data_IF_485732693153
#
_entry.id   IF_485732693153
#
_cell.length_a   1.000
_cell.length_b   1.000
_cell.length_c   1.000
_cell.angle_alpha   90.00
_cell.angle_beta   90.00
_cell.angle_gamma   90.00
#
_symmetry.space_group_name_H-M   'P 1'
#
loop_
_entity.id
_entity.type
_entity.pdbx_description
1 polymer ?
2 polymer ?
3 non-polymer ?
4 non-polymer ?
5 water ?
#
loop_
_entity_poly.entity_id
_entity_poly.type
_entity_poly.pdbx_seq_one_letter_code
_entity_poly.pdbx_strand_id
2 'polydeoxyribonucleotide' '(DT)(DC)(DT)(2EG)(DG)(DG)(DG)(DT)(DC)(DC)(DT)(DA)(DG)(DG)(DA)(DC)(DC)(DOC)' ?
#
# COMPACT_ATOMS: atom_id res chain seq x y z
N UNK A 25 -3.84 -12.62 26.37
CA UNK A 25 -3.93 -11.57 27.35
C UNK A 25 -3.58 -10.26 26.69
N UNK A 26 -4.28 -9.91 25.63
CA UNK A 26 -3.99 -8.66 24.98
C UNK A 26 -2.86 -8.59 23.95
N UNK A 27 -2.19 -9.70 23.72
CA UNK A 27 -1.26 -9.79 22.60
C UNK A 27 -1.90 -10.21 21.31
N UNK A 28 -1.52 -9.57 20.23
CA UNK A 28 -2.28 -9.71 18.99
C UNK A 28 -1.57 -10.60 18.00
N UNK A 29 -2.28 -11.04 16.97
CA UNK A 29 -1.65 -11.76 15.88
C UNK A 29 -2.12 -11.09 14.62
N UNK A 30 -1.23 -10.39 13.92
CA UNK A 30 -1.59 -9.63 12.74
C UNK A 30 -0.90 -10.33 11.58
N UNK A 31 -1.52 -10.33 10.42
CA UNK A 31 -0.89 -10.85 9.21
C UNK A 31 -0.84 -9.71 8.24
N UNK A 32 0.30 -9.58 7.56
CA UNK A 32 0.44 -8.55 6.54
C UNK A 32 0.69 -9.22 5.22
N UNK A 33 -0.28 -9.09 4.33
CA UNK A 33 -0.27 -9.73 3.01
C UNK A 33 0.16 -8.71 1.95
N UNK A 34 1.08 -9.11 1.09
CA UNK A 34 1.72 -8.18 0.17
C UNK A 34 2.02 -8.95 -1.11
N UNK A 35 1.29 -8.61 -2.18
CA UNK A 35 1.39 -9.32 -3.45
C UNK A 35 2.66 -8.97 -4.21
N UNK A 36 3.25 -9.96 -4.86
CA UNK A 36 4.39 -9.77 -5.78
C UNK A 36 4.10 -8.93 -7.04
N UNK A 37 4.91 -7.91 -7.26
CA UNK A 37 4.93 -7.20 -8.53
C UNK A 37 3.51 -6.95 -9.05
N UNK A 38 2.64 -6.48 -8.16
CA UNK A 38 1.21 -6.55 -8.40
C UNK A 38 0.79 -6.32 -9.85
N UNK A 39 1.12 -5.15 -10.39
CA UNK A 39 0.60 -4.76 -11.70
C UNK A 39 1.06 -5.72 -12.75
N UNK A 40 2.33 -6.07 -12.70
CA UNK A 40 2.90 -6.94 -13.70
C UNK A 40 2.21 -8.30 -13.58
N UNK A 41 1.70 -8.62 -12.43
CA UNK A 41 1.10 -9.89 -12.21
C UNK A 41 -0.32 -9.94 -12.68
N UNK A 42 -0.96 -8.81 -12.80
CA UNK A 42 -2.24 -8.66 -13.50
C UNK A 42 -2.03 -8.72 -15.01
N UNK A 43 -1.00 -8.05 -15.53
CA UNK A 43 -0.75 -8.05 -16.97
C UNK A 43 -0.42 -9.45 -17.47
N UNK A 44 0.27 -10.24 -16.66
CA UNK A 44 0.61 -11.58 -17.04
C UNK A 44 -0.57 -12.52 -17.00
N UNK A 45 -1.47 -12.30 -16.09
CA UNK A 45 -2.67 -13.12 -16.04
C UNK A 45 -3.54 -12.86 -17.25
N UNK A 46 -3.63 -11.59 -17.67
CA UNK A 46 -4.43 -11.22 -18.84
C UNK A 46 -3.82 -11.71 -20.15
N UNK A 47 -2.48 -11.83 -20.17
CA UNK A 47 -1.74 -12.08 -21.41
C UNK A 47 -0.60 -13.12 -21.22
N UNK A 48 -0.98 -14.37 -21.06
CA UNK A 48 -0.01 -15.46 -20.87
C UNK A 48 1.30 -15.36 -21.63
N UNK A 49 1.27 -14.73 -22.80
CA UNK A 49 2.42 -14.71 -23.70
C UNK A 49 3.54 -13.91 -23.00
N UNK A 50 3.17 -13.19 -21.93
CA UNK A 50 4.13 -12.42 -21.13
C UNK A 50 4.65 -13.22 -19.93
N UNK A 51 4.16 -14.46 -19.76
CA UNK A 51 4.68 -15.39 -18.75
C UNK A 51 6.16 -15.69 -19.01
N UNK A 52 6.98 -15.32 -18.06
CA UNK A 52 8.40 -15.31 -18.23
C UNK A 52 8.98 -14.87 -19.54
N UNK A 53 8.40 -13.82 -20.09
CA UNK A 53 9.08 -12.79 -20.84
C UNK A 53 9.27 -11.71 -19.77
N UNK A 54 10.51 -11.21 -19.63
CA UNK A 54 10.84 -10.23 -18.57
C UNK A 54 10.05 -8.93 -18.73
N UNK A 55 9.08 -8.72 -17.85
CA UNK A 55 8.05 -7.71 -18.09
C UNK A 55 8.07 -6.54 -17.14
N UNK A 56 8.00 -5.35 -17.73
CA UNK A 56 7.83 -4.12 -16.98
C UNK A 56 6.54 -3.43 -17.38
N UNK A 57 5.86 -2.81 -16.39
CA UNK A 57 4.70 -1.97 -16.63
C UNK A 57 5.11 -0.49 -16.71
N UNK A 58 4.59 0.17 -17.72
CA UNK A 58 5.02 1.49 -18.06
C UNK A 58 3.99 2.50 -17.64
N UNK A 59 4.44 3.57 -17.01
CA UNK A 59 3.63 4.76 -16.82
C UNK A 59 4.48 5.95 -17.19
N UNK A 60 4.05 6.68 -18.22
CA UNK A 60 4.82 7.78 -18.77
C UNK A 60 6.22 7.27 -19.08
N UNK A 61 7.23 7.97 -18.54
CA UNK A 61 8.64 7.64 -18.77
C UNK A 61 9.24 6.81 -17.61
N UNK A 62 8.39 6.10 -16.89
CA UNK A 62 8.84 5.24 -15.79
C UNK A 62 8.43 3.78 -15.95
N UNK A 63 9.28 2.90 -15.42
CA UNK A 63 8.92 1.51 -15.22
C UNK A 63 8.48 1.47 -13.79
N UNK A 64 7.16 1.49 -13.60
CA UNK A 64 6.66 1.59 -12.26
C UNK A 64 6.90 0.28 -11.49
N UNK A 65 6.97 -0.84 -12.22
CA UNK A 65 7.20 -2.17 -11.65
C UNK A 65 7.44 -3.18 -12.74
N UNK A 66 8.07 -4.29 -12.39
CA UNK A 66 8.51 -5.31 -13.36
C UNK A 66 8.46 -6.70 -12.72
N UNK A 67 8.42 -7.77 -13.52
CA UNK A 67 8.32 -9.11 -12.92
C UNK A 67 9.70 -9.61 -12.41
N UNK A 68 9.71 -10.61 -11.52
CA UNK A 68 10.94 -11.18 -11.02
C UNK A 68 11.68 -11.95 -12.11
N UNK A 69 10.96 -12.32 -13.16
CA UNK A 69 11.58 -12.80 -14.39
C UNK A 69 12.37 -11.68 -15.07
N UNK A 70 12.54 -10.57 -14.37
CA UNK A 70 13.15 -9.38 -14.96
C UNK A 70 13.95 -8.60 -13.94
N UNK A 71 13.57 -8.73 -12.67
CA UNK A 71 14.27 -8.05 -11.57
C UNK A 71 15.75 -8.44 -11.45
N UNK A 72 16.07 -9.71 -11.58
CA UNK A 72 17.45 -10.14 -11.53
C UNK A 72 18.39 -9.34 -12.45
N UNK A 73 17.87 -8.90 -13.58
CA UNK A 73 18.68 -8.15 -14.55
C UNK A 73 18.87 -6.68 -14.11
N UNK A 74 18.89 -6.51 -12.75
CA UNK A 74 19.14 -5.18 -12.15
C UNK A 74 18.16 -4.10 -12.58
N UNK A 75 16.93 -4.55 -12.92
CA UNK A 75 15.87 -3.64 -13.31
C UNK A 75 15.07 -3.39 -12.03
N UNK A 76 14.87 -2.12 -11.69
CA UNK A 76 14.29 -1.78 -10.41
C UNK A 76 13.01 -0.97 -10.56
N UNK A 77 12.22 -0.96 -9.49
CA UNK A 77 10.98 -0.17 -9.45
C UNK A 77 11.29 1.33 -9.63
N UNK A 78 10.37 2.02 -10.32
CA UNK A 78 10.54 3.43 -10.68
C UNK A 78 11.91 3.68 -11.32
N UNK A 79 12.29 2.83 -12.28
CA UNK A 79 13.50 3.08 -13.07
C UNK A 79 13.12 3.69 -14.42
N UNK A 80 13.91 4.66 -14.89
CA UNK A 80 13.73 5.24 -16.23
C UNK A 80 13.49 4.17 -17.30
N UNK A 81 12.71 4.52 -18.32
CA UNK A 81 12.58 3.65 -19.48
C UNK A 81 13.94 3.50 -20.15
N UNK A 82 14.65 4.59 -20.34
CA UNK A 82 15.93 4.54 -20.98
C UNK A 82 16.92 3.69 -20.22
N UNK A 83 17.06 3.95 -18.93
CA UNK A 83 17.73 3.02 -18.03
C UNK A 83 17.28 1.57 -17.87
N UNK A 84 16.01 1.40 -17.48
CA UNK A 84 15.38 0.08 -17.52
C UNK A 84 15.65 -0.63 -18.83
N UNK A 85 15.94 0.14 -19.86
CA UNK A 85 15.84 -0.35 -21.24
C UNK A 85 17.22 -0.61 -21.83
N UNK A 86 18.16 0.29 -21.55
CA UNK A 86 19.56 0.04 -21.87
C UNK A 86 20.04 -1.27 -21.29
N UNK A 87 19.59 -1.59 -20.08
CA UNK A 87 19.92 -2.85 -19.43
C UNK A 87 19.64 -4.03 -20.35
N UNK A 88 18.50 -3.99 -21.04
CA UNK A 88 17.68 -5.18 -21.21
C UNK A 88 17.39 -5.44 -22.69
N UNK A 89 17.85 -4.56 -23.56
CA UNK A 89 16.98 -3.55 -24.12
C UNK A 89 16.04 -4.16 -25.11
N UNK A 90 16.00 -5.48 -25.21
CA UNK A 90 14.74 -6.19 -25.13
C UNK A 90 14.48 -6.71 -23.72
N UNK A 91 13.95 -5.86 -22.87
CA UNK A 91 12.83 -6.21 -22.03
C UNK A 91 11.53 -5.65 -22.54
N UNK A 92 10.41 -6.28 -22.23
CA UNK A 92 9.10 -5.90 -22.74
C UNK A 92 8.29 -5.02 -21.83
N UNK A 93 7.58 -4.08 -22.43
CA UNK A 93 6.82 -3.06 -21.68
C UNK A 93 5.36 -3.06 -22.04
N UNK A 94 4.51 -2.93 -21.01
CA UNK A 94 3.07 -2.66 -21.15
C UNK A 94 2.69 -1.35 -20.45
N UNK A 95 1.77 -0.60 -21.05
CA UNK A 95 1.28 0.63 -20.44
C UNK A 95 0.35 0.33 -19.27
N UNK A 96 0.58 0.99 -18.14
CA UNK A 96 -0.24 0.79 -16.96
C UNK A 96 -0.72 2.08 -16.34
N UNK A 97 -0.98 3.08 -17.17
CA UNK A 97 -1.45 4.39 -16.74
C UNK A 97 -2.92 4.35 -16.32
N UNK A 98 -3.66 3.38 -16.86
CA UNK A 98 -5.05 3.16 -16.52
C UNK A 98 -5.07 2.12 -15.41
N UNK A 99 -5.47 2.53 -14.23
CA UNK A 99 -5.41 1.62 -13.09
C UNK A 99 -6.71 0.83 -12.85
N UNK A 100 -7.64 0.82 -13.81
CA UNK A 100 -8.92 0.16 -13.61
C UNK A 100 -8.77 -1.31 -13.22
N UNK A 101 -8.08 -2.09 -14.06
CA UNK A 101 -7.94 -3.53 -13.80
C UNK A 101 -7.20 -3.82 -12.51
N UNK A 102 -6.25 -2.98 -12.14
CA UNK A 102 -5.52 -3.20 -10.87
C UNK A 102 -6.41 -2.91 -9.65
N UNK A 103 -7.09 -1.76 -9.65
CA UNK A 103 -8.06 -1.47 -8.61
C UNK A 103 -9.10 -2.58 -8.46
N UNK A 104 -9.51 -3.18 -9.58
CA UNK A 104 -10.52 -4.23 -9.50
C UNK A 104 -10.00 -5.56 -8.94
N UNK A 105 -8.80 -6.00 -9.34
CA UNK A 105 -8.25 -7.20 -8.74
C UNK A 105 -7.87 -6.95 -7.29
N UNK A 106 -7.58 -5.69 -6.96
CA UNK A 106 -7.16 -5.28 -5.63
C UNK A 106 -8.25 -5.50 -4.61
N UNK A 107 -9.44 -4.99 -4.89
CA UNK A 107 -10.62 -5.22 -4.06
C UNK A 107 -11.05 -6.69 -4.01
N UNK A 108 -10.91 -7.44 -5.10
CA UNK A 108 -11.15 -8.86 -4.99
C UNK A 108 -10.26 -9.47 -3.90
N UNK A 109 -9.03 -9.01 -3.77
CA UNK A 109 -8.15 -9.57 -2.74
C UNK A 109 -8.65 -9.24 -1.34
N UNK A 110 -8.88 -7.96 -1.07
CA UNK A 110 -9.36 -7.51 0.24
C UNK A 110 -10.64 -8.28 0.53
N UNK A 111 -11.48 -8.42 -0.48
CA UNK A 111 -12.75 -9.09 -0.28
C UNK A 111 -12.53 -10.53 0.13
N UNK A 112 -11.57 -11.18 -0.53
CA UNK A 112 -11.22 -12.53 -0.20
C UNK A 112 -10.76 -12.56 1.30
N UNK A 113 -9.73 -11.80 1.63
CA UNK A 113 -9.29 -11.67 3.02
C UNK A 113 -10.43 -11.34 3.99
N UNK A 114 -11.43 -10.61 3.54
CA UNK A 114 -12.51 -10.24 4.45
C UNK A 114 -13.35 -11.44 4.86
N UNK A 115 -13.27 -12.47 4.03
CA UNK A 115 -14.03 -13.67 4.27
C UNK A 115 -13.47 -14.45 5.47
N UNK A 116 -12.16 -14.30 5.70
CA UNK A 116 -11.46 -14.90 6.84
C UNK A 116 -11.85 -14.19 8.14
N UNK A 117 -11.38 -12.97 8.34
CA UNK A 117 -11.83 -12.09 9.41
C UNK A 117 -12.26 -10.78 8.74
N UNK A 118 -13.35 -10.16 9.22
CA UNK A 118 -13.87 -8.95 8.55
C UNK A 118 -13.01 -7.68 8.64
N UNK A 119 -11.97 -7.68 9.49
CA UNK A 119 -11.27 -6.46 9.81
C UNK A 119 -9.98 -6.31 9.01
N UNK A 120 -10.12 -5.84 7.77
CA UNK A 120 -9.00 -5.79 6.82
C UNK A 120 -8.64 -4.37 6.46
N UNK A 121 -7.39 -3.99 6.69
CA UNK A 121 -6.91 -2.63 6.39
C UNK A 121 -6.07 -2.64 5.14
N UNK A 122 -6.38 -1.76 4.20
CA UNK A 122 -5.62 -1.75 2.97
C UNK A 122 -4.47 -0.80 3.13
N UNK A 123 -3.36 -1.14 2.55
CA UNK A 123 -2.35 -0.18 2.30
C UNK A 123 -2.00 -0.26 0.88
N UNK A 124 -2.48 0.68 0.09
CA UNK A 124 -2.20 0.62 -1.30
C UNK A 124 -3.09 -0.36 -1.98
N UNK A 125 -2.79 -0.64 -3.23
CA UNK A 125 -3.58 -1.59 -3.98
C UNK A 125 -3.15 -3.02 -3.70
N UNK A 126 -1.98 -3.21 -3.11
CA UNK A 126 -1.43 -4.56 -2.99
C UNK A 126 -1.09 -5.08 -1.59
N UNK A 127 -1.28 -4.26 -0.56
CA UNK A 127 -1.04 -4.70 0.82
C UNK A 127 -2.28 -4.73 1.67
N UNK A 128 -2.36 -5.73 2.56
CA UNK A 128 -3.47 -5.84 3.52
C UNK A 128 -3.01 -6.31 4.88
N UNK A 129 -3.55 -5.72 5.92
CA UNK A 129 -3.35 -6.23 7.26
C UNK A 129 -4.66 -6.90 7.67
N UNK A 130 -4.58 -8.07 8.29
CA UNK A 130 -5.77 -8.64 8.93
C UNK A 130 -5.39 -8.88 10.36
N UNK A 131 -6.30 -8.57 11.27
CA UNK A 131 -6.09 -8.87 12.67
C UNK A 131 -6.59 -10.28 12.89
N UNK A 132 -5.69 -11.21 13.17
CA UNK A 132 -6.07 -12.64 13.27
C UNK A 132 -6.30 -13.07 14.71
N UNK A 133 -6.23 -12.12 15.65
CA UNK A 133 -6.32 -12.47 17.06
C UNK A 133 -7.53 -13.39 17.36
N UNK A 134 -8.71 -12.99 16.90
CA UNK A 134 -9.98 -13.60 17.33
C UNK A 134 -10.09 -14.99 16.74
N UNK A 135 -9.39 -15.18 15.63
CA UNK A 135 -9.41 -16.40 14.84
C UNK A 135 -8.38 -17.42 15.35
N UNK A 136 -7.18 -16.95 15.64
CA UNK A 136 -6.24 -17.82 16.33
C UNK A 136 -6.89 -18.34 17.63
N UNK A 137 -7.55 -17.45 18.37
CA UNK A 137 -8.08 -17.82 19.67
C UNK A 137 -9.21 -18.82 19.56
N UNK A 138 -10.04 -18.69 18.54
CA UNK A 138 -11.09 -19.65 18.32
C UNK A 138 -10.48 -21.00 17.96
N UNK A 139 -9.42 -21.00 17.20
CA UNK A 139 -8.95 -22.25 16.67
C UNK A 139 -8.40 -23.03 17.82
N UNK A 140 -7.77 -22.32 18.72
CA UNK A 140 -7.05 -22.94 19.79
C UNK A 140 -7.95 -23.29 20.94
N UNK A 141 -8.96 -22.46 21.16
CA UNK A 141 -10.19 -22.93 21.80
C UNK A 141 -10.48 -24.39 21.46
N UNK A 142 -10.08 -24.79 20.26
CA UNK A 142 -10.82 -25.82 19.53
C UNK A 142 -9.97 -27.08 19.34
N UNK A 143 -8.90 -27.18 20.12
CA UNK A 143 -7.96 -28.29 19.97
C UNK A 143 -7.90 -29.12 21.25
N UNK A 144 -7.77 -30.43 21.08
CA UNK A 144 -7.54 -31.33 22.22
C UNK A 144 -6.10 -31.25 22.70
N UNK A 145 -5.86 -31.77 23.90
CA UNK A 145 -4.58 -31.56 24.58
C UNK A 145 -3.43 -32.12 23.76
N UNK A 146 -3.63 -33.29 23.18
CA UNK A 146 -2.69 -33.86 22.26
C UNK A 146 -2.42 -33.05 21.04
N UNK A 147 -3.45 -32.73 20.29
CA UNK A 147 -3.18 -32.06 19.05
C UNK A 147 -2.55 -30.70 19.25
N UNK A 148 -2.19 -30.42 20.49
CA UNK A 148 -1.53 -29.14 20.85
C UNK A 148 0.00 -29.22 20.76
N UNK A 149 0.53 -30.43 20.94
CA UNK A 149 1.95 -30.71 20.76
C UNK A 149 2.35 -30.70 19.28
N UNK A 150 1.42 -31.05 18.39
CA UNK A 150 1.72 -31.25 16.96
C UNK A 150 1.50 -29.98 16.14
N UNK A 151 1.32 -28.86 16.81
CA UNK A 151 1.14 -27.59 16.10
C UNK A 151 2.43 -27.20 15.41
N UNK A 152 2.38 -27.19 14.10
CA UNK A 152 3.56 -26.86 13.30
C UNK A 152 3.51 -25.49 12.66
N UNK A 153 4.69 -24.95 12.38
CA UNK A 153 4.80 -23.69 11.66
C UNK A 153 4.60 -23.94 10.16
N UNK A 154 4.22 -22.88 9.47
CA UNK A 154 4.06 -22.95 8.05
C UNK A 154 4.84 -21.76 7.43
N UNK A 155 5.82 -22.12 6.60
CA UNK A 155 6.79 -21.19 6.06
C UNK A 155 8.00 -20.93 6.95
N UNK A 156 8.63 -19.78 6.71
CA UNK A 156 9.83 -19.36 7.42
C UNK A 156 9.52 -18.90 8.83
N UNK A 157 10.54 -18.99 9.68
CA UNK A 157 10.53 -18.37 11.00
C UNK A 157 11.69 -17.39 11.00
N UNK A 158 11.41 -16.16 11.37
CA UNK A 158 12.41 -15.14 11.26
C UNK A 158 13.66 -15.41 12.12
N UNK A 159 14.82 -15.36 11.48
CA UNK A 159 16.10 -15.52 12.15
C UNK A 159 16.30 -16.96 12.56
N UNK A 160 15.65 -17.90 11.86
CA UNK A 160 15.78 -19.35 12.16
C UNK A 160 15.59 -19.71 13.63
N UNK A 161 14.78 -18.93 14.32
CA UNK A 161 14.69 -19.06 15.76
C UNK A 161 13.90 -20.30 16.18
N UNK A 162 14.38 -20.95 17.23
CA UNK A 162 13.72 -22.13 17.75
C UNK A 162 12.33 -21.82 18.27
N UNK A 163 11.43 -22.75 18.02
CA UNK A 163 10.07 -22.68 18.51
C UNK A 163 10.00 -23.38 19.86
N UNK A 164 9.27 -22.76 20.79
CA UNK A 164 8.97 -23.37 22.06
C UNK A 164 7.48 -23.65 22.14
N UNK A 165 7.11 -24.92 21.94
CA UNK A 165 5.70 -25.36 21.99
C UNK A 165 4.96 -25.13 23.33
N UNK A 166 5.67 -24.57 24.32
CA UNK A 166 5.11 -24.28 25.63
C UNK A 166 4.93 -22.76 25.80
N UNK A 167 5.48 -21.99 24.89
CA UNK A 167 5.24 -20.55 24.90
C UNK A 167 3.89 -20.20 24.28
N UNK A 168 2.92 -19.85 25.07
CA UNK A 168 1.64 -19.57 24.54
C UNK A 168 1.73 -18.63 23.36
N UNK A 169 2.65 -17.71 23.37
CA UNK A 169 2.81 -16.78 22.25
C UNK A 169 3.41 -17.38 20.97
N UNK A 170 4.26 -18.40 21.07
CA UNK A 170 4.81 -19.01 19.84
C UNK A 170 3.69 -19.78 19.15
N UNK A 171 2.91 -20.48 20.00
CA UNK A 171 1.79 -21.31 19.58
C UNK A 171 0.81 -20.54 18.71
N UNK A 172 0.47 -19.33 19.12
CA UNK A 172 -0.41 -18.46 18.34
C UNK A 172 0.23 -17.99 17.04
N UNK A 173 1.41 -17.43 17.14
CA UNK A 173 2.07 -17.00 15.94
C UNK A 173 2.14 -18.16 14.91
N UNK A 174 2.36 -19.41 15.35
CA UNK A 174 2.35 -20.50 14.35
C UNK A 174 0.94 -20.69 13.76
N UNK A 175 -0.09 -20.61 14.60
CA UNK A 175 -1.48 -20.73 14.13
C UNK A 175 -1.78 -19.55 13.20
N UNK A 176 -1.26 -18.39 13.55
CA UNK A 176 -1.23 -17.23 12.64
C UNK A 176 -0.72 -17.66 11.27
N UNK A 177 0.45 -18.28 11.23
CA UNK A 177 1.07 -18.57 9.93
C UNK A 177 0.32 -19.68 9.21
N UNK A 178 -0.39 -20.52 9.95
CA UNK A 178 -1.30 -21.49 9.31
C UNK A 178 -2.43 -20.79 8.60
N UNK A 179 -2.98 -19.74 9.22
CA UNK A 179 -4.02 -18.92 8.56
C UNK A 179 -3.39 -18.28 7.34
N UNK A 180 -2.22 -17.68 7.51
CA UNK A 180 -1.64 -16.97 6.38
C UNK A 180 -1.46 -17.88 5.19
N UNK A 181 -0.96 -19.09 5.42
CA UNK A 181 -0.75 -20.02 4.32
C UNK A 181 -2.06 -20.36 3.66
N UNK A 182 -3.17 -20.27 4.42
CA UNK A 182 -4.50 -20.53 3.86
C UNK A 182 -4.96 -19.36 3.00
N UNK A 183 -4.81 -18.16 3.53
CA UNK A 183 -5.03 -16.94 2.77
C UNK A 183 -4.23 -16.98 1.45
N UNK A 184 -2.93 -17.25 1.51
CA UNK A 184 -2.14 -17.40 0.29
C UNK A 184 -2.62 -18.49 -0.66
N UNK A 185 -2.88 -19.70 -0.18
CA UNK A 185 -3.40 -20.78 -1.06
C UNK A 185 -4.65 -20.30 -1.77
N UNK A 186 -5.50 -19.60 -1.01
CA UNK A 186 -6.77 -19.17 -1.53
C UNK A 186 -6.62 -18.06 -2.56
N UNK A 187 -5.81 -17.05 -2.27
CA UNK A 187 -5.47 -16.02 -3.28
C UNK A 187 -4.98 -16.68 -4.56
N UNK A 188 -4.27 -17.80 -4.43
CA UNK A 188 -3.84 -18.43 -5.65
C UNK A 188 -4.92 -19.30 -6.32
N UNK A 189 -5.63 -20.15 -5.55
CA UNK A 189 -6.69 -21.00 -6.16
C UNK A 189 -7.86 -20.20 -6.67
N UNK A 190 -8.17 -19.11 -5.98
CA UNK A 190 -9.33 -18.31 -6.32
C UNK A 190 -9.01 -17.13 -7.22
N UNK A 191 -7.81 -16.54 -7.13
CA UNK A 191 -7.52 -15.45 -8.06
C UNK A 191 -6.28 -15.62 -8.93
N UNK A 192 -5.62 -16.77 -8.83
CA UNK A 192 -4.44 -16.99 -9.63
C UNK A 192 -3.31 -16.04 -9.28
N UNK A 193 -3.34 -15.49 -8.06
CA UNK A 193 -2.32 -14.57 -7.58
C UNK A 193 -1.39 -15.17 -6.53
N UNK A 194 -0.10 -14.84 -6.62
CA UNK A 194 0.89 -15.25 -5.62
C UNK A 194 1.38 -14.05 -4.80
N UNK A 195 1.92 -14.31 -3.62
CA UNK A 195 2.45 -13.21 -2.80
C UNK A 195 3.05 -13.59 -1.48
N UNK A 196 3.17 -12.62 -0.57
CA UNK A 196 3.83 -12.88 0.74
C UNK A 196 2.97 -12.54 1.95
N UNK A 197 3.32 -13.15 3.07
CA UNK A 197 2.71 -12.80 4.34
C UNK A 197 3.80 -12.61 5.37
N UNK A 198 3.54 -11.78 6.38
CA UNK A 198 4.35 -11.80 7.58
C UNK A 198 3.38 -11.83 8.74
N UNK A 199 3.62 -12.71 9.70
CA UNK A 199 2.81 -12.75 10.91
C UNK A 199 3.70 -12.26 12.02
N UNK A 200 3.08 -11.52 12.93
CA UNK A 200 3.80 -10.92 14.03
C UNK A 200 2.78 -10.27 14.96
N UNK A 201 3.25 -9.59 15.99
CA UNK A 201 2.36 -9.17 17.02
C UNK A 201 1.83 -7.75 16.82
N UNK A 202 2.35 -7.02 15.85
CA UNK A 202 1.75 -5.74 15.47
C UNK A 202 1.97 -5.35 13.99
N UNK A 203 1.31 -4.29 13.51
CA UNK A 203 1.35 -3.94 12.08
C UNK A 203 2.76 -3.65 11.57
N UNK A 204 3.49 -2.80 12.29
CA UNK A 204 4.86 -2.51 12.00
C UNK A 204 5.65 -3.82 11.80
N UNK A 205 5.79 -4.63 12.84
CA UNK A 205 6.55 -5.87 12.71
C UNK A 205 6.03 -6.83 11.59
N UNK A 206 4.72 -6.98 11.48
CA UNK A 206 4.16 -7.81 10.42
C UNK A 206 4.56 -7.28 9.02
N UNK A 207 4.55 -5.96 8.87
CA UNK A 207 4.91 -5.39 7.58
C UNK A 207 6.38 -5.65 7.28
N UNK A 208 7.19 -5.59 8.30
CA UNK A 208 8.59 -5.87 8.21
C UNK A 208 8.99 -7.30 7.97
N UNK A 209 8.28 -8.27 8.51
CA UNK A 209 8.71 -9.67 8.44
C UNK A 209 8.16 -10.35 7.19
N UNK A 210 7.26 -9.66 6.49
CA UNK A 210 6.66 -10.20 5.27
C UNK A 210 7.65 -10.15 4.10
N UNK A 211 8.52 -9.14 4.10
CA UNK A 211 9.60 -9.03 3.11
C UNK A 211 10.85 -9.89 3.27
N UNK A 212 11.03 -10.55 4.40
CA UNK A 212 12.28 -11.25 4.58
C UNK A 212 12.55 -12.27 3.45
N UNK A 213 11.54 -13.07 3.09
CA UNK A 213 11.65 -14.02 1.98
C UNK A 213 10.68 -13.74 0.85
N UNK A 214 11.24 -13.42 -0.31
CA UNK A 214 10.51 -13.00 -1.50
C UNK A 214 10.93 -13.94 -2.63
N UNK A 215 10.06 -14.17 -3.63
CA UNK A 215 8.73 -13.62 -3.79
C UNK A 215 7.54 -14.42 -3.36
N UNK A 216 7.59 -15.73 -3.24
CA UNK A 216 6.27 -16.35 -3.02
C UNK A 216 6.26 -17.16 -1.76
N UNK A 217 6.57 -16.46 -0.67
CA UNK A 217 7.00 -17.11 0.55
C UNK A 217 6.42 -16.39 1.73
N UNK A 218 6.50 -16.98 2.90
CA UNK A 218 6.04 -16.25 4.11
C UNK A 218 6.92 -16.48 5.32
N UNK A 219 6.85 -15.54 6.26
CA UNK A 219 7.71 -15.57 7.44
C UNK A 219 6.92 -15.18 8.71
N UNK A 220 7.20 -15.88 9.82
CA UNK A 220 6.64 -15.51 11.13
C UNK A 220 7.74 -15.04 12.07
N UNK A 221 7.44 -13.98 12.82
CA UNK A 221 8.39 -13.40 13.74
C UNK A 221 8.04 -13.71 15.18
N UNK A 222 8.92 -14.46 15.86
CA UNK A 222 8.72 -14.81 17.27
C UNK A 222 9.21 -13.64 18.14
N UNK A 223 8.54 -13.39 19.29
CA UNK A 223 8.86 -12.14 19.99
C UNK A 223 10.37 -11.94 20.27
N UNK A 224 11.08 -13.03 20.50
CA UNK A 224 12.50 -12.94 20.90
C UNK A 224 13.39 -12.38 19.76
N UNK A 225 12.90 -12.35 18.52
CA UNK A 225 13.75 -11.86 17.42
C UNK A 225 13.38 -10.47 16.96
N UNK A 226 12.58 -9.77 17.76
CA UNK A 226 12.13 -8.45 17.38
C UNK A 226 13.30 -7.44 17.18
N UNK A 227 14.27 -7.47 18.07
CA UNK A 227 15.40 -6.52 17.95
C UNK A 227 16.25 -6.84 16.73
N UNK A 228 16.33 -8.13 16.38
CA UNK A 228 17.12 -8.57 15.26
C UNK A 228 16.50 -8.03 13.95
N UNK A 229 15.19 -8.23 13.79
CA UNK A 229 14.48 -7.59 12.67
C UNK A 229 14.76 -6.09 12.61
N UNK A 230 14.37 -5.38 13.67
CA UNK A 230 14.47 -3.94 13.74
C UNK A 230 15.91 -3.44 13.43
N UNK A 231 16.91 -4.10 13.97
CA UNK A 231 18.25 -3.60 13.80
C UNK A 231 18.85 -4.07 12.48
N UNK A 232 18.13 -4.91 11.75
CA UNK A 232 18.62 -5.31 10.44
C UNK A 232 18.40 -4.27 9.34
N UNK A 233 17.47 -3.35 9.57
CA UNK A 233 17.32 -2.16 8.74
C UNK A 233 18.63 -1.36 8.76
N UNK A 234 18.99 -0.82 7.58
CA UNK A 234 20.15 0.06 7.46
C UNK A 234 19.84 1.57 7.56
N UNK A 235 18.66 2.00 7.15
CA UNK A 235 18.26 3.42 7.17
C UNK A 235 16.93 3.56 7.92
N UNK A 236 16.76 4.63 8.71
CA UNK A 236 15.48 4.88 9.42
C UNK A 236 14.32 5.06 8.44
N UNK A 237 14.64 5.58 7.26
CA UNK A 237 13.69 5.69 6.17
C UNK A 237 12.99 4.36 5.86
N UNK A 238 13.53 3.24 6.36
CA UNK A 238 12.95 1.92 6.08
C UNK A 238 11.86 1.58 7.08
N UNK A 239 11.74 2.39 8.12
CA UNK A 239 10.63 2.22 9.02
C UNK A 239 9.34 2.79 8.41
N UNK A 240 8.30 1.93 8.24
CA UNK A 240 6.99 2.45 7.80
C UNK A 240 6.48 3.49 8.81
N UNK A 241 6.49 4.76 8.41
CA UNK A 241 6.07 5.85 9.27
C UNK A 241 7.05 7.00 9.11
N UNK A 242 8.31 6.65 8.84
CA UNK A 242 9.34 7.65 8.61
C UNK A 242 9.54 7.84 7.11
N UNK A 243 9.27 9.06 6.66
CA UNK A 243 9.31 9.40 5.23
C UNK A 243 10.64 9.84 4.66
N UNK A 244 10.59 10.48 3.49
CA UNK A 244 11.76 11.14 2.88
C UNK A 244 12.10 12.40 3.68
N UNK A 245 11.14 13.32 3.79
CA UNK A 245 11.35 14.55 4.55
C UNK A 245 11.77 14.26 6.01
N UNK A 246 10.97 13.48 6.74
CA UNK A 246 11.34 13.10 8.10
C UNK A 246 12.81 12.67 8.19
N UNK A 247 13.15 11.64 7.43
CA UNK A 247 14.48 11.04 7.46
C UNK A 247 15.55 12.13 7.34
N UNK A 248 15.56 12.87 6.23
CA UNK A 248 16.59 13.85 6.00
C UNK A 248 16.58 14.87 7.13
N UNK A 249 15.41 15.03 7.76
CA UNK A 249 15.29 15.88 8.94
C UNK A 249 16.07 15.34 10.13
N UNK A 250 16.04 14.01 10.32
CA UNK A 250 16.82 13.36 11.37
C UNK A 250 18.29 13.27 11.00
N UNK A 251 18.56 12.91 9.75
CA UNK A 251 19.93 12.86 9.26
C UNK A 251 20.62 14.15 9.59
N UNK A 252 19.93 15.26 9.39
CA UNK A 252 20.45 16.57 9.72
C UNK A 252 20.96 16.62 11.15
N UNK A 253 20.22 16.01 12.09
CA UNK A 253 20.64 16.08 13.48
C UNK A 253 21.71 15.06 13.89
N UNK A 254 22.01 14.13 12.99
CA UNK A 254 23.02 13.10 13.23
C UNK A 254 22.41 11.83 13.79
N UNK A 255 21.35 11.37 13.14
CA UNK A 255 20.61 10.19 13.59
C UNK A 255 20.41 9.43 12.31
N UNK A 256 21.14 8.32 12.17
CA UNK A 256 21.15 7.58 10.93
C UNK A 256 20.69 6.16 11.11
N UNK A 257 21.04 5.54 12.24
CA UNK A 257 20.62 4.15 12.44
C UNK A 257 19.32 4.02 13.24
N UNK A 258 18.72 2.84 13.23
CA UNK A 258 17.60 2.59 14.13
C UNK A 258 17.97 2.85 15.61
N UNK A 259 19.24 2.56 15.96
CA UNK A 259 19.71 2.65 17.32
C UNK A 259 19.98 4.10 17.66
N UNK A 260 20.51 4.86 16.71
CA UNK A 260 20.65 6.29 16.92
C UNK A 260 19.28 6.82 17.34
N UNK A 261 18.22 6.36 16.66
CA UNK A 261 16.87 6.81 16.91
C UNK A 261 16.33 6.27 18.22
N UNK A 262 16.70 5.04 18.54
CA UNK A 262 16.38 4.45 19.84
C UNK A 262 16.94 5.26 21.01
N UNK A 263 18.23 5.57 20.96
CA UNK A 263 18.96 6.01 22.14
C UNK A 263 18.86 7.51 22.31
N UNK A 264 18.10 8.15 21.43
CA UNK A 264 18.22 9.56 21.24
C UNK A 264 17.27 10.36 22.09
N UNK A 265 17.72 11.53 22.54
CA UNK A 265 17.00 12.28 23.56
C UNK A 265 15.59 12.75 23.17
N UNK A 266 14.55 12.25 23.87
CA UNK A 266 13.19 12.68 23.56
C UNK A 266 13.13 14.18 23.32
N UNK A 267 13.78 14.96 24.18
CA UNK A 267 13.76 16.42 24.08
C UNK A 267 14.27 16.95 22.74
N UNK A 268 15.28 16.31 22.18
CA UNK A 268 15.83 16.75 20.89
C UNK A 268 14.88 16.36 19.77
N UNK A 269 14.24 15.21 19.91
CA UNK A 269 13.28 14.73 18.92
C UNK A 269 12.07 15.67 18.84
N UNK A 270 11.58 16.10 20.00
CA UNK A 270 10.51 17.09 20.03
C UNK A 270 10.89 18.42 19.31
N UNK A 271 12.12 18.89 19.50
CA UNK A 271 12.56 20.16 18.87
C UNK A 271 12.75 20.12 17.34
N UNK A 272 12.21 19.09 16.71
CA UNK A 272 12.26 19.03 15.26
C UNK A 272 10.98 18.66 14.59
N UNK A 273 10.00 18.13 15.32
CA UNK A 273 8.92 17.48 14.59
C UNK A 273 7.60 17.61 15.33
N UNK A 274 7.68 17.84 16.64
CA UNK A 274 6.50 17.84 17.49
C UNK A 274 6.40 16.59 18.34
N UNK A 275 5.88 16.74 19.55
CA UNK A 275 5.55 15.58 20.39
C UNK A 275 4.64 14.51 19.77
N UNK A 276 3.91 14.88 18.71
CA UNK A 276 3.09 13.93 17.93
C UNK A 276 4.01 12.94 17.26
N UNK A 277 4.80 13.46 16.33
CA UNK A 277 5.72 12.62 15.56
C UNK A 277 6.84 12.05 16.44
N UNK A 278 7.40 12.87 17.30
CA UNK A 278 8.54 12.48 18.14
C UNK A 278 8.27 11.26 18.99
N UNK A 279 7.09 11.15 19.58
CA UNK A 279 6.87 10.08 20.52
C UNK A 279 6.50 8.80 19.79
N UNK A 280 5.97 8.96 18.59
CA UNK A 280 5.51 7.83 17.79
C UNK A 280 6.65 7.13 17.06
N UNK A 281 7.53 7.87 16.39
CA UNK A 281 8.61 7.23 15.63
C UNK A 281 9.64 6.58 16.56
N UNK A 282 9.81 7.14 17.76
CA UNK A 282 10.67 6.50 18.77
C UNK A 282 10.15 5.11 19.16
N UNK A 283 8.86 4.98 19.46
CA UNK A 283 8.26 3.65 19.61
C UNK A 283 8.59 2.79 18.40
N UNK A 284 8.28 3.29 17.21
CA UNK A 284 8.56 2.54 15.99
C UNK A 284 9.98 2.01 15.98
N UNK A 285 10.92 2.84 16.45
CA UNK A 285 12.31 2.46 16.39
C UNK A 285 12.61 1.32 17.33
N UNK A 286 11.81 1.14 18.38
CA UNK A 286 11.94 -0.03 19.27
C UNK A 286 11.15 -1.25 18.81
N UNK A 287 10.48 -1.14 17.67
CA UNK A 287 9.52 -2.17 17.19
C UNK A 287 8.13 -2.13 17.83
N UNK A 288 7.80 -1.04 18.50
CA UNK A 288 6.57 -0.93 19.31
C UNK A 288 5.48 -0.15 18.57
N UNK A 289 4.31 -0.77 18.35
CA UNK A 289 3.29 -0.17 17.50
C UNK A 289 1.91 -0.58 17.96
N UNK A 290 1.18 0.35 18.59
CA UNK A 290 -0.13 -0.01 19.13
C UNK A 290 -1.32 0.17 18.19
N UNK A 291 -1.07 0.67 17.00
CA UNK A 291 -2.16 1.01 16.11
C UNK A 291 -2.97 -0.24 15.79
N UNK A 292 -4.28 -0.15 15.94
CA UNK A 292 -5.09 -1.31 15.58
C UNK A 292 -5.29 -1.37 14.09
N UNK A 293 -5.61 -2.56 13.62
CA UNK A 293 -6.04 -2.76 12.28
C UNK A 293 -7.43 -2.19 12.19
N UNK A 294 -7.61 -1.33 11.18
CA UNK A 294 -8.81 -0.59 10.89
C UNK A 294 -9.50 -1.13 9.66
N UNK A 295 -10.83 -1.20 9.73
CA UNK A 295 -11.64 -1.67 8.63
C UNK A 295 -11.68 -0.58 7.55
N UNK A 296 -11.09 -0.84 6.38
CA UNK A 296 -11.04 0.16 5.33
C UNK A 296 -12.40 0.31 4.69
N UNK A 297 -12.98 -0.83 4.32
CA UNK A 297 -14.31 -0.87 3.72
C UNK A 297 -14.23 -0.22 2.37
N UNK A 298 -15.27 0.55 2.00
CA UNK A 298 -15.29 1.24 0.71
C UNK A 298 -14.39 2.48 0.80
N UNK A 299 -13.91 2.98 -0.35
CA UNK A 299 -12.96 4.09 -0.27
C UNK A 299 -13.61 5.45 0.04
N UNK A 300 -12.85 6.33 0.69
CA UNK A 300 -13.25 7.67 1.05
C UNK A 300 -13.16 8.70 -0.10
N UNK A 301 -12.63 8.29 -1.26
CA UNK A 301 -12.44 9.18 -2.39
C UNK A 301 -12.10 8.41 -3.67
N UNK A 302 -12.53 8.94 -4.81
CA UNK A 302 -12.14 8.43 -6.12
C UNK A 302 -11.49 9.62 -6.80
N UNK A 303 -10.29 9.43 -7.35
CA UNK A 303 -9.65 10.47 -8.15
C UNK A 303 -9.02 9.92 -9.41
N UNK A 304 -8.72 10.85 -10.32
CA UNK A 304 -8.19 10.54 -11.63
C UNK A 304 -7.18 11.64 -11.94
N UNK A 305 -6.16 11.31 -12.71
CA UNK A 305 -4.95 12.12 -12.74
C UNK A 305 -4.25 12.09 -14.09
N UNK A 306 -3.79 13.26 -14.53
CA UNK A 306 -3.05 13.35 -15.77
C UNK A 306 -1.87 14.27 -15.69
N UNK A 307 -0.75 13.86 -16.27
CA UNK A 307 0.53 14.52 -16.03
C UNK A 307 1.28 14.77 -17.32
N UNK A 308 1.99 15.87 -17.47
CA UNK A 308 2.47 16.24 -18.81
C UNK A 308 3.63 17.20 -18.89
N UNK A 309 3.93 17.61 -20.12
CA UNK A 309 5.17 18.28 -20.51
C UNK A 309 5.12 19.79 -20.31
N UNK A 310 4.31 20.53 -21.07
CA UNK A 310 3.49 21.46 -20.28
C UNK A 310 2.05 21.47 -20.77
N UNK A 311 1.24 22.35 -20.20
CA UNK A 311 -0.04 22.71 -20.78
C UNK A 311 -0.26 24.21 -20.69
N UNK A 312 -1.48 24.70 -20.84
CA UNK A 312 -1.65 26.15 -20.68
C UNK A 312 -2.49 26.83 -21.74
N UNK A 313 -3.80 26.82 -21.64
CA UNK A 313 -4.53 26.76 -22.87
C UNK A 313 -5.96 26.35 -22.58
N UNK A 314 -6.73 27.37 -22.19
CA UNK A 314 -7.72 27.18 -21.14
C UNK A 314 -8.47 26.00 -21.68
N UNK A 315 -8.54 25.92 -23.01
CA UNK A 315 -9.74 25.32 -23.58
C UNK A 315 -9.61 23.81 -23.67
N UNK A 316 -8.46 23.35 -24.16
CA UNK A 316 -8.10 21.94 -24.05
C UNK A 316 -8.01 21.45 -22.62
N UNK A 317 -7.51 22.31 -21.73
CA UNK A 317 -7.36 21.96 -20.33
C UNK A 317 -8.72 21.76 -19.70
N UNK A 318 -9.72 22.48 -20.20
CA UNK A 318 -11.11 22.04 -20.11
C UNK A 318 -11.29 20.66 -20.73
N UNK A 319 -10.50 20.33 -21.70
CA UNK A 319 -10.61 19.01 -22.24
C UNK A 319 -10.13 18.11 -21.19
N UNK A 320 -8.84 18.17 -21.01
CA UNK A 320 -8.21 17.32 -20.01
C UNK A 320 -9.12 17.08 -18.80
N UNK A 321 -9.83 18.13 -18.38
CA UNK A 321 -10.77 18.07 -17.26
C UNK A 321 -12.04 17.31 -17.65
N UNK A 322 -12.46 17.47 -18.88
CA UNK A 322 -13.60 16.73 -19.33
C UNK A 322 -13.29 15.28 -19.27
N UNK A 323 -12.14 14.90 -19.77
CA UNK A 323 -11.74 13.49 -19.74
C UNK A 323 -11.86 12.83 -18.37
N UNK A 324 -11.27 13.47 -17.36
CA UNK A 324 -11.22 12.91 -16.01
C UNK A 324 -12.60 12.72 -15.44
N UNK A 325 -13.48 13.67 -15.75
CA UNK A 325 -14.85 13.65 -15.27
C UNK A 325 -15.67 12.51 -15.87
N UNK A 326 -15.59 12.33 -17.17
CA UNK A 326 -16.29 11.24 -17.80
C UNK A 326 -15.95 9.93 -17.08
N UNK A 327 -14.65 9.64 -16.93
CA UNK A 327 -14.22 8.41 -16.28
C UNK A 327 -14.59 8.37 -14.81
N UNK A 328 -14.41 9.49 -14.13
CA UNK A 328 -14.67 9.56 -12.69
C UNK A 328 -16.11 9.18 -12.38
N UNK A 329 -17.05 9.67 -13.18
CA UNK A 329 -18.46 9.59 -12.86
C UNK A 329 -18.99 8.16 -13.05
N UNK A 330 -18.53 7.51 -14.12
CA UNK A 330 -18.67 6.07 -14.25
C UNK A 330 -18.34 5.36 -12.93
N UNK A 331 -17.08 5.46 -12.48
CA UNK A 331 -16.63 4.88 -11.21
C UNK A 331 -17.53 5.28 -10.04
N UNK A 332 -17.62 6.55 -9.77
CA UNK A 332 -18.42 6.97 -8.65
C UNK A 332 -19.81 6.39 -8.62
N UNK A 333 -20.42 6.24 -9.79
CA UNK A 333 -21.79 5.76 -9.89
C UNK A 333 -21.94 4.38 -9.26
N UNK A 334 -21.41 3.37 -9.92
CA UNK A 334 -21.61 1.98 -9.50
C UNK A 334 -21.55 1.85 -7.99
N UNK A 335 -20.52 2.43 -7.38
CA UNK A 335 -20.28 2.28 -5.98
C UNK A 335 -21.63 2.05 -5.37
N UNK A 336 -22.57 2.92 -5.72
CA UNK A 336 -23.81 3.12 -4.96
C UNK A 336 -23.92 4.37 -4.10
N UNK A 337 -22.86 4.71 -3.38
CA UNK A 337 -22.85 5.93 -2.61
C UNK A 337 -22.73 7.14 -3.49
N UNK A 338 -22.92 8.31 -2.91
CA UNK A 338 -22.70 9.51 -3.64
C UNK A 338 -21.84 10.50 -2.92
N UNK A 339 -21.03 11.21 -3.71
CA UNK A 339 -20.04 12.15 -3.19
C UNK A 339 -20.59 13.57 -3.15
N UNK A 340 -20.27 14.27 -2.06
CA UNK A 340 -20.78 15.63 -1.80
C UNK A 340 -19.70 16.71 -1.86
N UNK A 341 -18.54 16.37 -2.43
CA UNK A 341 -17.45 17.32 -2.63
C UNK A 341 -16.57 17.03 -3.86
N UNK A 342 -16.35 18.03 -4.70
CA UNK A 342 -15.44 17.89 -5.83
C UNK A 342 -14.14 18.65 -5.54
N UNK A 343 -13.04 18.18 -6.11
CA UNK A 343 -11.75 18.82 -5.92
C UNK A 343 -11.00 18.96 -7.24
N UNK A 344 -10.33 20.09 -7.42
CA UNK A 344 -9.43 20.28 -8.55
C UNK A 344 -8.01 20.56 -8.09
N UNK A 345 -7.05 19.88 -8.72
CA UNK A 345 -5.66 19.99 -8.31
C UNK A 345 -4.74 20.20 -9.52
N UNK A 346 -3.72 21.03 -9.32
CA UNK A 346 -2.82 21.44 -10.39
C UNK A 346 -1.35 21.50 -9.92
N UNK A 347 -0.43 21.67 -10.88
CA UNK A 347 0.99 21.71 -10.59
C UNK A 347 1.69 22.60 -11.63
N UNK A 348 2.71 23.34 -11.23
CA UNK A 348 3.38 24.29 -12.14
C UNK A 348 4.80 23.89 -12.56
N UNK A 349 5.30 24.56 -13.58
CA UNK A 349 6.71 24.52 -13.94
C UNK A 349 7.26 25.93 -13.74
N UNK A 350 8.43 26.11 -13.09
CA UNK A 350 9.25 25.07 -12.46
C UNK A 350 10.14 24.35 -13.46
N UNK A 355 7.22 19.12 -5.42
CA UNK A 355 5.90 19.73 -5.63
C UNK A 355 4.97 19.56 -4.43
N UNK A 356 4.22 20.62 -4.08
CA UNK A 356 4.16 21.85 -4.88
C UNK A 356 2.89 21.83 -5.71
N UNK A 357 1.84 21.23 -5.16
CA UNK A 357 0.53 21.17 -5.81
C UNK A 357 -0.42 22.17 -5.18
N UNK A 358 -1.43 22.57 -5.95
CA UNK A 358 -2.42 23.52 -5.48
C UNK A 358 -3.82 23.00 -5.76
N UNK A 359 -4.72 23.16 -4.79
CA UNK A 359 -6.06 22.59 -4.87
C UNK A 359 -7.14 23.61 -4.58
N UNK A 360 -8.27 23.48 -5.29
CA UNK A 360 -9.52 24.12 -4.88
C UNK A 360 -10.60 23.05 -4.69
N UNK A 361 -11.63 23.40 -3.94
CA UNK A 361 -12.59 22.44 -3.44
C UNK A 361 -13.92 23.18 -3.19
N UNK A 362 -15.03 22.46 -3.34
CA UNK A 362 -16.37 23.01 -3.07
C UNK A 362 -17.38 21.86 -2.97
N UNK A 363 -18.55 22.10 -2.33
CA UNK A 363 -19.52 21.03 -2.27
C UNK A 363 -20.15 20.79 -3.65
N UNK A 364 -20.93 19.73 -3.77
CA UNK A 364 -21.54 19.40 -5.03
C UNK A 364 -23.04 19.61 -4.92
N UNK A 365 -23.57 20.69 -5.54
CA UNK A 365 -24.95 21.13 -5.31
C UNK A 365 -25.97 19.99 -5.25
N UNK A 366 -26.91 20.11 -4.31
CA UNK A 366 -27.92 19.07 -4.04
C UNK A 366 -28.51 18.45 -5.31
N UNK A 367 -29.15 19.27 -6.13
CA UNK A 367 -29.80 18.80 -7.36
C UNK A 367 -28.82 18.13 -8.32
N UNK A 368 -27.54 18.51 -8.25
CA UNK A 368 -26.50 17.94 -9.13
C UNK A 368 -26.14 16.52 -8.72
N UNK A 369 -26.25 16.25 -7.41
CA UNK A 369 -25.95 14.93 -6.85
C UNK A 369 -26.85 13.89 -7.51
N UNK A 370 -28.11 14.25 -7.71
CA UNK A 370 -29.12 13.38 -8.32
C UNK A 370 -28.83 13.02 -9.79
N UNK A 371 -28.08 11.94 -9.98
CA UNK A 371 -27.62 11.56 -11.32
C UNK A 371 -26.34 10.74 -11.24
N UNK A 378 -27.30 16.27 -18.72
CA UNK A 378 -27.33 16.16 -17.26
C UNK A 378 -26.01 16.62 -16.66
N UNK A 379 -25.26 15.68 -16.08
CA UNK A 379 -24.51 15.92 -14.86
C UNK A 379 -23.15 16.54 -15.15
N UNK A 380 -22.57 16.16 -16.29
CA UNK A 380 -21.26 16.65 -16.70
C UNK A 380 -21.20 18.13 -17.01
N UNK A 381 -22.20 18.54 -17.77
CA UNK A 381 -22.45 19.94 -18.11
C UNK A 381 -22.34 20.87 -16.94
N UNK A 382 -23.23 20.75 -15.97
CA UNK A 382 -23.12 21.55 -14.76
C UNK A 382 -21.83 21.31 -13.98
N UNK A 383 -21.30 20.09 -14.07
CA UNK A 383 -20.09 19.72 -13.36
C UNK A 383 -18.85 20.45 -13.85
N UNK A 384 -18.72 20.57 -15.17
CA UNK A 384 -17.58 21.23 -15.78
C UNK A 384 -17.51 22.72 -15.40
N UNK A 385 -18.66 23.39 -15.41
CA UNK A 385 -18.75 24.78 -15.01
C UNK A 385 -18.10 25.00 -13.64
N UNK A 386 -18.58 24.29 -12.66
CA UNK A 386 -17.89 24.15 -11.43
C UNK A 386 -16.40 24.21 -11.54
N UNK A 387 -15.84 23.12 -12.02
CA UNK A 387 -14.43 22.76 -11.90
C UNK A 387 -13.69 23.90 -12.61
N UNK A 388 -14.33 24.51 -13.61
CA UNK A 388 -13.68 25.53 -14.44
C UNK A 388 -13.54 26.92 -13.79
N UNK A 389 -14.46 27.24 -12.91
CA UNK A 389 -14.28 28.41 -12.09
C UNK A 389 -13.22 28.12 -11.11
N UNK A 390 -13.38 27.01 -10.44
CA UNK A 390 -12.34 26.47 -9.57
C UNK A 390 -10.97 26.57 -10.23
N UNK A 391 -10.91 26.26 -11.51
CA UNK A 391 -9.66 26.38 -12.27
C UNK A 391 -9.17 27.83 -12.28
N UNK A 392 -10.06 28.77 -12.58
CA UNK A 392 -9.67 30.17 -12.76
C UNK A 392 -9.17 30.85 -11.49
N UNK A 393 -9.59 30.32 -10.33
CA UNK A 393 -9.24 30.91 -9.03
C UNK A 393 -7.75 30.76 -8.68
N UNK A 394 -7.04 29.98 -9.47
CA UNK A 394 -5.63 29.81 -9.24
C UNK A 394 -4.80 29.95 -10.49
N UNK A 395 -5.46 30.09 -11.61
CA UNK A 395 -4.72 30.20 -12.83
C UNK A 395 -5.11 31.50 -13.49
N UNK A 396 -4.16 32.43 -13.63
CA UNK A 396 -4.54 33.58 -14.45
C UNK A 396 -4.36 33.38 -15.93
N UNK A 397 -3.12 33.54 -16.33
CA UNK A 397 -2.74 34.79 -16.96
C UNK A 397 -3.77 35.05 -18.06
N UNK A 403 1.39 24.90 -16.41
CA UNK A 403 0.70 23.75 -15.79
C UNK A 403 1.27 22.41 -16.24
N UNK A 404 1.59 21.56 -15.26
CA UNK A 404 2.27 20.30 -15.51
C UNK A 404 1.45 19.09 -15.03
N UNK A 405 0.32 19.34 -14.42
CA UNK A 405 -0.57 18.29 -14.01
C UNK A 405 -1.95 18.78 -13.67
N UNK A 406 -2.94 17.99 -14.03
CA UNK A 406 -4.33 18.21 -13.65
C UNK A 406 -4.97 16.95 -13.10
N UNK A 407 -5.85 17.12 -12.13
CA UNK A 407 -6.58 15.99 -11.54
C UNK A 407 -7.87 16.38 -10.79
N UNK A 408 -8.90 15.54 -10.90
CA UNK A 408 -10.16 15.77 -10.18
C UNK A 408 -10.31 14.76 -9.01
N UNK A 409 -10.84 15.21 -7.87
CA UNK A 409 -11.22 14.28 -6.79
C UNK A 409 -12.66 14.45 -6.36
N UNK A 410 -13.38 13.35 -6.19
CA UNK A 410 -14.66 13.39 -5.49
C UNK A 410 -14.43 12.78 -4.14
N UNK A 411 -14.79 13.51 -3.10
CA UNK A 411 -14.70 12.97 -1.74
C UNK A 411 -15.99 13.23 -0.97
N UNK A 412 -15.91 13.24 0.36
CA UNK A 412 -17.07 13.38 1.24
C UNK A 412 -18.25 12.51 0.79
N UNK A 413 -18.03 11.20 0.70
CA UNK A 413 -19.01 10.22 0.22
C UNK A 413 -20.08 9.83 1.25
N UNK A 414 -21.33 9.94 0.84
CA UNK A 414 -22.46 9.60 1.72
C UNK A 414 -23.44 8.60 1.07
#
# INVERSE_FOLDING_TARGET
MELADVGAAASSQGVHDQVLPTPNASSRVIVHVDLDCFYAQVEMISNPELKDKPLGVQQKYLVVTCNYEARKLGVKKLMNVRDAKEKCPQLVLVNGEDLTRYREMSYKVTELLEEFSPVVERLGFDENFVDLTEMVEKRLQQLQSDELSAVTVSGHVYNNQSINLLDVLHIRLLVGSQIAAEMREAMYNQLGLTGCAGVASNKLLAKLVSGVFKPNQQTVLLPESCQHLIHSLNHIKEIPGIGYKTAKCLEALGINSVRDLQTFSPKILEKELGISVAQRIQKLSFGEDNSPVILSGPPQSFSEEDSFKKCSSEVEAKNKIEELLASLLNRVCQDGRKPHTVRLIIRRYSSEKHYGRESRQCPIPSHVIQKLGTGNYDVMTPMVDILMKLFRNMVNVKMPFHLTLLSVCFCNLKALNTAK
#
